data_IF_303771917972
#
_entry.id   IF_303771917972
#
_cell.length_a   1.000
_cell.length_b   1.000
_cell.length_c   1.000
_cell.angle_alpha   90.00
_cell.angle_beta   90.00
_cell.angle_gamma   90.00
#
_symmetry.space_group_name_H-M   'P 1'
#
loop_
_entity.id
_entity.type
_entity.pdbx_description
1 polymer ?
#
# COMPACT_ATOMS: atom_id res chain seq x y z
N UNK A 1 9.65 14.10 50.79
CA UNK A 1 9.43 14.44 49.97
C UNK A 1 8.98 14.09 48.13
N UNK A 2 8.16 13.38 48.16
CA UNK A 2 7.26 12.84 47.04
C UNK A 2 6.74 14.17 46.16
N UNK A 3 7.48 13.58 44.88
CA UNK A 3 7.14 14.93 43.69
C UNK A 3 6.13 14.60 43.14
N UNK A 4 5.33 15.49 42.89
CA UNK A 4 4.03 15.90 41.97
C UNK A 4 4.23 15.10 40.24
N UNK A 5 3.75 13.89 40.64
CA UNK A 5 3.51 13.31 39.05
C UNK A 5 2.19 14.24 38.64
N UNK A 6 2.06 15.67 38.62
CA UNK A 6 1.22 16.15 37.69
C UNK A 6 1.58 15.96 36.34
N UNK A 7 1.24 14.45 35.70
CA UNK A 7 0.93 14.38 34.09
C UNK A 7 -0.63 15.18 33.41
N UNK A 8 -0.14 16.91 33.33
CA UNK A 8 -1.10 17.42 33.05
C UNK A 8 -1.59 17.22 31.70
N UNK A 9 -2.88 16.39 32.01
CA UNK A 9 -3.97 16.47 30.61
C UNK A 9 -3.08 17.34 29.55
N UNK A 10 -2.85 16.92 28.08
CA UNK A 10 -2.99 17.30 27.32
C UNK A 10 -4.11 17.29 26.50
N UNK A 11 -4.29 18.67 26.79
CA UNK A 11 -6.18 19.03 26.15
C UNK A 11 -5.95 18.67 24.88
N UNK A 12 -6.76 17.79 24.12
CA UNK A 12 -6.61 17.77 23.09
C UNK A 12 -7.07 18.95 22.19
N UNK A 13 -6.42 19.55 21.63
CA UNK A 13 -6.36 21.14 20.45
C UNK A 13 -7.80 21.08 19.96
N UNK A 14 -8.68 21.59 20.56
CA UNK A 14 -10.14 22.07 19.70
C UNK A 14 -9.97 23.02 18.93
N UNK A 15 -10.91 22.49 17.77
CA UNK A 15 -10.95 23.68 16.85
C UNK A 15 -11.92 24.82 16.92
N UNK A 16 -11.88 26.26 17.14
CA UNK A 16 -12.70 27.09 17.08
C UNK A 16 -13.72 27.59 15.84
N UNK A 17 -13.43 27.16 14.73
CA UNK A 17 -14.27 27.36 13.44
C UNK A 17 -14.02 26.17 12.73
N UNK A 18 -15.43 25.72 11.91
CA UNK A 18 -15.42 24.69 10.92
C UNK A 18 -14.11 24.27 9.82
N UNK A 19 -13.64 23.23 9.76
CA UNK A 19 -12.40 22.49 9.19
C UNK A 19 -13.32 21.72 8.17
N UNK A 20 -12.46 21.81 6.55
CA UNK A 20 -12.91 20.89 5.84
C UNK A 20 -11.19 20.44 5.30
N UNK A 21 -11.13 18.96 4.95
CA UNK A 21 -10.29 18.47 5.08
C UNK A 21 -9.63 17.97 3.43
N UNK A 22 -8.87 17.57 3.25
CA UNK A 22 -8.60 17.36 1.83
C UNK A 22 -7.56 16.64 1.75
N UNK A 23 -7.36 15.02 1.68
CA UNK A 23 -6.50 13.87 1.96
C UNK A 23 -5.71 13.87 0.03
N UNK A 24 -4.62 13.79 -0.18
CA UNK A 24 -4.09 13.62 -1.57
C UNK A 24 -2.83 12.29 -0.93
N UNK A 25 -2.55 11.65 -2.09
CA UNK A 25 -1.65 10.49 -2.09
C UNK A 25 -0.27 11.55 -2.17
N UNK A 26 0.63 11.13 -1.14
CA UNK A 26 1.81 12.16 -1.20
C UNK A 26 3.12 11.30 -1.65
N UNK A 27 2.91 10.05 -0.97
CA UNK A 27 3.44 8.42 -1.13
C UNK A 27 2.86 7.37 -1.43
N UNK A 28 3.29 6.43 -2.64
CA UNK A 28 2.52 5.10 -2.73
C UNK A 28 4.22 4.51 -2.85
N UNK A 29 3.86 3.31 -1.92
CA UNK A 29 4.73 1.58 -2.17
C UNK A 29 4.03 0.47 -2.18
N UNK A 30 4.14 -0.58 -2.61
CA UNK A 30 3.51 -1.68 -2.81
C UNK A 30 5.16 -2.64 -2.23
N UNK A 31 4.43 -3.58 -1.25
CA UNK A 31 5.10 -4.86 -0.79
C UNK A 31 4.59 -6.25 -1.34
N UNK A 32 4.78 -6.65 -1.45
CA UNK A 32 4.77 -8.29 -1.72
C UNK A 32 4.34 -9.14 -0.36
N UNK A 33 3.89 -9.26 -0.04
CA UNK A 33 3.42 -9.48 1.82
C UNK A 33 3.41 -11.06 1.51
N UNK A 34 3.05 -11.78 0.39
CA UNK A 34 3.48 -13.15 0.36
C UNK A 34 4.99 -13.86 0.62
N UNK A 35 6.03 -13.02 -0.15
CA UNK A 35 6.88 -12.93 0.33
C UNK A 35 7.78 -13.24 1.85
N UNK A 36 6.93 -12.04 2.26
CA UNK A 36 7.52 -11.63 4.39
C UNK A 36 6.77 -12.96 4.70
N UNK A 37 5.34 -13.38 4.88
CA UNK A 37 4.34 -14.28 5.51
C UNK A 37 4.73 -15.66 5.13
N UNK A 38 5.60 -15.72 4.40
CA UNK A 38 5.81 -17.43 3.73
C UNK A 38 7.07 -17.79 4.92
N UNK A 39 7.38 -17.23 5.64
CA UNK A 39 8.18 -18.12 6.49
C UNK A 39 9.38 -18.39 6.16
N UNK A 40 10.31 -18.86 5.12
CA UNK A 40 11.02 -19.44 4.95
C UNK A 40 11.99 -18.59 5.50
N UNK A 41 12.56 -18.96 6.89
CA UNK A 41 13.88 -18.46 7.50
C UNK A 41 14.87 -17.38 6.91
N UNK A 42 14.53 -16.23 7.30
CA UNK A 42 15.23 -15.50 6.56
C UNK A 42 16.88 -15.46 6.39
N UNK A 43 16.72 -15.66 5.08
CA UNK A 43 17.66 -16.58 3.67
C UNK A 43 18.91 -15.73 4.11
N UNK A 44 19.98 -16.32 3.84
CA UNK A 44 21.22 -16.07 4.08
C UNK A 44 21.86 -14.85 3.56
N UNK A 45 22.62 -13.96 3.97
CA UNK A 45 22.86 -12.73 3.60
C UNK A 45 23.85 -12.76 2.10
N UNK A 46 23.78 -13.67 2.47
CA UNK A 46 25.13 -14.29 1.26
C UNK A 46 24.13 -14.60 -0.19
N UNK A 47 23.06 -15.13 -0.15
CA UNK A 47 21.99 -14.89 -0.90
C UNK A 47 22.02 -13.54 -1.41
N UNK A 48 21.59 -13.10 -2.51
CA UNK A 48 20.54 -11.96 -3.21
C UNK A 48 19.09 -12.23 -2.59
N UNK A 49 18.66 -12.99 -3.24
CA UNK A 49 17.00 -12.93 -3.25
C UNK A 49 16.70 -12.90 -1.07
N UNK A 50 17.99 -13.46 -0.28
CA UNK A 50 17.61 -12.53 1.18
C UNK A 50 18.24 -11.46 1.48
N UNK A 51 19.26 -11.29 0.64
CA UNK A 51 19.14 -9.32 0.78
C UNK A 51 18.35 -8.54 0.24
N UNK A 52 17.22 -8.87 -1.03
CA UNK A 52 15.90 -8.13 -1.69
C UNK A 52 14.75 -7.88 0.02
N UNK A 53 14.61 -9.92 0.12
CA UNK A 53 13.56 -9.75 1.17
C UNK A 53 14.03 -8.62 2.63
N UNK A 54 14.98 -9.15 2.99
CA UNK A 54 15.70 -7.76 4.00
C UNK A 54 15.34 -6.59 3.91
N UNK A 55 15.82 -6.04 2.77
CA UNK A 55 15.87 -4.54 2.17
C UNK A 55 14.07 -4.59 2.40
N UNK A 56 13.48 -5.15 1.72
CA UNK A 56 11.82 -4.99 1.73
C UNK A 56 11.03 -4.72 3.35
N UNK A 57 11.69 -5.90 4.14
CA UNK A 57 11.00 -5.86 5.73
C UNK A 57 11.58 -4.67 5.92
N UNK A 58 12.79 -4.02 5.92
CA UNK A 58 13.70 -3.20 6.55
C UNK A 58 12.75 -1.85 5.76
N UNK A 59 12.32 -1.71 5.03
CA UNK A 59 11.63 -0.76 4.55
C UNK A 59 10.60 -0.69 4.96
N UNK A 60 9.69 -2.18 5.19
CA UNK A 60 8.13 -1.85 5.77
C UNK A 60 8.06 -1.33 7.28
N UNK A 61 9.60 -1.89 7.83
CA UNK A 61 9.57 -1.38 9.43
C UNK A 61 10.11 -0.02 9.41
N UNK A 62 10.67 0.43 8.50
CA UNK A 62 10.64 2.04 8.83
C UNK A 62 9.23 2.75 8.51
N UNK A 63 8.61 2.04 7.92
CA UNK A 63 6.92 2.66 7.78
C UNK A 63 6.10 2.91 9.14
N UNK A 64 6.43 2.02 10.28
CA UNK A 64 5.81 1.78 11.64
C UNK A 64 5.64 2.74 12.42
N UNK A 65 6.96 3.58 12.23
CA UNK A 65 6.65 4.61 13.08
C UNK A 65 6.27 6.18 12.55
N UNK A 66 5.88 5.93 11.68
CA UNK A 66 5.37 7.30 10.50
C UNK A 66 3.97 7.19 10.62
N UNK A 67 3.07 5.88 11.12
CA UNK A 67 1.91 6.41 10.94
C UNK A 67 0.73 6.30 9.89
N UNK A 68 1.52 5.77 9.09
CA UNK A 68 1.25 5.58 7.14
C UNK A 68 -0.33 4.49 7.38
N UNK A 69 -0.95 4.84 6.62
CA UNK A 69 -1.66 3.88 6.19
C UNK A 69 -1.33 2.64 4.97
N UNK A 70 -2.15 1.54 5.16
CA UNK A 70 -1.87 0.47 4.16
C UNK A 70 -3.24 -0.19 3.48
N UNK A 71 -3.12 -0.03 2.42
CA UNK A 71 -4.10 -0.99 1.49
C UNK A 71 -3.66 -2.87 1.79
N UNK A 72 -4.45 -3.86 2.13
CA UNK A 72 -3.98 -4.83 2.29
C UNK A 72 -4.82 -5.21 0.24
N UNK A 73 -4.18 -5.57 -0.65
CA UNK A 73 -4.42 -5.62 -2.00
C UNK A 73 -3.95 -6.78 -2.56
N UNK A 74 -4.84 -7.49 -2.83
CA UNK A 74 -4.94 -8.74 -3.55
C UNK A 74 -4.60 -8.64 -5.39
N UNK A 75 -3.92 -8.86 -6.00
CA UNK A 75 -4.12 -9.05 -7.85
C UNK A 75 -3.62 -10.85 -7.70
N UNK A 76 -4.01 -11.02 -9.36
CA UNK A 76 -4.20 -12.44 -10.07
C UNK A 76 -2.70 -12.89 -9.34
N UNK A 77 -3.19 -14.21 -9.25
CA UNK A 77 -1.48 -14.69 -9.31
C UNK A 77 -0.51 -14.73 -9.94
N UNK A 78 0.94 -14.53 -10.09
CA UNK A 78 1.53 -14.23 -11.43
C UNK A 78 3.11 -15.03 -10.85
N UNK A 79 3.45 -16.03 -11.64
CA UNK A 79 4.32 -16.88 -11.33
C UNK A 79 5.82 -16.54 -12.67
N UNK A 80 6.53 -17.09 -12.38
CA UNK A 80 7.60 -17.29 -13.63
C UNK A 80 7.44 -18.70 -14.02
N UNK A 81 7.56 -18.96 -15.19
CA UNK A 81 7.07 -20.36 -15.77
C UNK A 81 8.36 -20.97 -15.58
N UNK A 82 9.11 -21.71 -14.74
CA UNK A 82 10.25 -22.35 -15.02
C UNK A 82 11.01 -23.64 -15.96
N UNK A 83 9.64 -23.70 -16.51
CA UNK A 83 9.64 -24.99 -17.61
C UNK A 83 10.10 -24.36 -18.91
N UNK A 84 9.61 -23.48 -18.59
CA UNK A 84 10.27 -22.53 -20.69
C UNK A 84 11.40 -21.90 -20.38
N UNK A 85 12.73 -21.82 -21.17
CA UNK A 85 13.59 -20.98 -21.50
C UNK A 85 12.74 -19.83 -21.71
N UNK A 86 13.97 -18.64 -20.85
CA UNK A 86 13.89 -17.03 -21.45
C UNK A 86 14.60 -17.23 -22.84
N UNK A 87 14.08 -16.00 -23.88
CA UNK A 87 14.47 -15.79 -25.14
C UNK A 87 15.00 -14.19 -24.79
N UNK A 88 16.01 -14.12 -26.18
CA UNK A 88 16.83 -12.91 -25.79
C UNK A 88 16.32 -11.76 -27.20
N UNK A 89 16.57 -11.01 -27.61
CA UNK A 89 16.07 -10.10 -28.81
C UNK A 89 17.73 -10.51 -29.48
N UNK A 90 17.73 -10.89 -30.72
CA UNK A 90 18.96 -10.62 -31.74
C UNK A 90 19.84 -10.02 -31.61
N UNK A 91 19.71 -8.62 -31.45
CA UNK A 91 20.38 -7.61 -31.56
C UNK A 91 20.49 -6.40 -30.05
N UNK A 92 19.67 -6.77 -28.84
CA UNK A 92 19.27 -6.23 -27.52
C UNK A 92 19.46 -7.23 -26.38
N UNK A 93 19.33 -6.01 -25.23
CA UNK A 93 19.10 -6.77 -24.24
C UNK A 93 17.76 -6.96 -23.71
N UNK A 94 17.14 -6.87 -24.64
CA UNK A 94 15.21 -7.34 -24.63
C UNK A 94 15.28 -8.72 -24.21
N UNK A 95 14.96 -8.93 -22.96
CA UNK A 95 15.03 -10.63 -22.29
C UNK A 95 13.31 -10.69 -22.61
N UNK A 96 12.95 -12.16 -23.06
CA UNK A 96 11.73 -12.26 -23.00
C UNK A 96 11.31 -13.07 -21.55
N UNK A 97 11.06 -13.68 -20.84
CA UNK A 97 10.17 -14.12 -19.67
C UNK A 97 9.21 -15.07 -19.43
N UNK A 98 9.10 -15.92 -19.26
CA UNK A 98 7.65 -17.06 -19.52
C UNK A 98 7.42 -16.61 -18.22
N UNK A 99 5.72 -16.68 -18.23
CA UNK A 99 4.79 -16.14 -17.06
C UNK A 99 3.55 -17.32 -16.94
N UNK A 100 3.39 -17.51 -15.63
CA UNK A 100 1.98 -18.35 -15.73
C UNK A 100 0.89 -17.11 -15.05
N UNK A 101 -0.53 -17.01 -15.31
CA UNK A 101 -1.10 -15.78 -15.25
C UNK A 101 -2.41 -16.65 -14.57
N UNK A 102 -2.70 -16.27 -13.40
CA UNK A 102 -3.35 -16.97 -12.72
C UNK A 102 -3.72 -18.45 -11.84
N UNK A 103 -4.89 -18.04 -10.97
CA UNK A 103 -5.08 -19.76 -10.64
C UNK A 103 -5.31 -21.08 -11.47
N UNK A 104 -5.67 -20.39 -13.03
CA UNK A 104 -5.48 -21.92 -13.82
C UNK A 104 -4.15 -21.85 -14.79
N UNK A 105 -2.94 -20.75 -14.27
CA UNK A 105 -1.67 -20.89 -14.53
C UNK A 105 -1.43 -20.80 -16.22
N UNK A 106 -2.69 -20.02 -16.27
CA UNK A 106 -2.32 -19.20 -18.06
C UNK A 106 -1.11 -18.75 -18.50
N UNK A 107 -0.50 -19.19 -19.90
CA UNK A 107 0.46 -19.01 -20.25
C UNK A 107 0.97 -18.04 -20.95
N UNK A 108 2.02 -17.33 -20.30
CA UNK A 108 2.19 -15.83 -20.89
C UNK A 108 3.68 -15.27 -21.35
N UNK A 109 3.81 -14.18 -21.45
CA UNK A 109 5.04 -13.65 -21.59
C UNK A 109 5.61 -12.72 -21.22
N UNK A 110 6.64 -11.79 -20.47
CA UNK A 110 6.93 -10.54 -20.75
C UNK A 110 8.24 -10.17 -20.97
N UNK A 111 8.27 -9.05 -21.83
CA UNK A 111 9.50 -8.88 -22.14
C UNK A 111 9.78 -7.41 -21.86
N UNK A 112 11.12 -7.67 -21.34
CA UNK A 112 11.77 -6.67 -20.41
C UNK A 112 13.16 -5.55 -21.40
N UNK A 113 13.40 -4.35 -21.43
CA UNK A 113 14.69 -4.47 -22.32
C UNK A 113 15.48 -3.97 -21.03
N UNK A 114 16.68 -4.36 -20.71
CA UNK A 114 17.68 -4.24 -19.81
C UNK A 114 18.92 -3.49 -19.85
N UNK A 115 18.98 -2.33 -19.10
CA UNK A 115 20.40 -1.50 -18.87
C UNK A 115 21.25 -2.34 -18.25
N UNK A 116 22.60 -2.22 -19.04
CA UNK A 116 23.92 -3.12 -18.74
C UNK A 116 24.56 -2.49 -16.99
N UNK A 117 24.01 -2.41 -15.92
CA UNK A 117 24.40 -1.85 -14.48
C UNK A 117 25.76 -1.26 -14.63
N UNK A 118 26.33 -0.14 -14.01
CA UNK A 118 27.68 0.67 -13.99
C UNK A 118 28.96 -0.50 -13.53
N UNK A 119 27.99 -1.28 -12.54
CA UNK A 119 29.40 -2.40 -12.19
C UNK A 119 29.61 -4.00 -12.60
N UNK A 120 28.70 -3.96 -13.81
CA UNK A 120 29.03 -5.25 -14.17
C UNK A 120 30.05 -5.40 -14.78
N UNK A 121 30.45 -6.94 -14.98
CA UNK A 121 31.45 -7.65 -15.44
C UNK A 121 30.78 -8.29 -16.83
N UNK A 122 29.80 -8.54 -16.85
CA UNK A 122 29.06 -9.18 -18.34
C UNK A 122 28.39 -8.15 -18.96
N UNK A 123 28.55 -8.29 -20.29
CA UNK A 123 27.41 -7.26 -21.21
C UNK A 123 26.09 -7.53 -20.97
N UNK A 124 25.97 -9.26 -21.15
CA UNK A 124 24.54 -10.18 -21.39
C UNK A 124 24.75 -10.76 -19.45
N UNK A 125 23.49 -10.77 -19.04
CA UNK A 125 23.47 -11.05 -17.42
C UNK A 125 23.60 -12.70 -17.84
N UNK A 126 23.93 -14.28 -16.91
CA UNK A 126 23.14 -14.92 -17.07
C UNK A 126 21.68 -15.07 -16.14
N UNK A 127 21.05 -15.57 -16.64
CA UNK A 127 19.40 -15.69 -16.12
C UNK A 127 18.77 -17.02 -15.27
N UNK A 128 18.78 -16.51 -14.27
CA UNK A 128 18.25 -17.78 -13.29
C UNK A 128 16.97 -17.57 -13.05
N UNK A 129 16.02 -18.84 -13.75
CA UNK A 129 14.02 -18.80 -13.14
C UNK A 129 14.08 -19.39 -11.48
N UNK A 130 13.46 -18.61 -10.76
CA UNK A 130 12.61 -19.30 -9.72
C UNK A 130 11.16 -18.72 -9.33
N UNK A 131 10.31 -19.35 -8.91
CA UNK A 131 9.07 -19.18 -9.32
C UNK A 131 8.50 -18.02 -9.05
N UNK A 132 8.82 -16.96 -8.07
CA UNK A 132 8.50 -15.59 -7.80
C UNK A 132 9.79 -15.02 -8.36
N UNK A 133 10.80 -15.43 -8.32
CA UNK A 133 11.95 -14.73 -8.87
C UNK A 133 12.73 -14.77 -10.09
N UNK A 134 13.52 -13.68 -10.62
CA UNK A 134 14.50 -13.40 -12.01
C UNK A 134 15.69 -13.06 -11.51
N UNK A 135 16.75 -14.01 -11.44
CA UNK A 135 17.87 -13.57 -10.95
C UNK A 135 18.87 -13.32 -12.38
N UNK A 136 19.22 -12.07 -12.14
CA UNK A 136 20.19 -12.06 -13.32
C UNK A 136 21.89 -11.33 -12.58
N UNK A 137 22.46 -12.52 -13.22
CA UNK A 137 23.99 -12.73 -13.06
C UNK A 137 24.69 -11.78 -13.84
N UNK A 138 25.43 -10.41 -13.38
CA UNK A 138 26.12 -9.77 -14.47
C UNK A 138 27.39 -9.84 -13.99
N UNK A 139 27.97 -10.87 -13.65
CA UNK A 139 29.61 -11.35 -12.83
C UNK A 139 29.34 -11.43 -11.51
N UNK A 140 30.27 -10.00 -11.94
CA UNK A 140 30.65 -9.36 -9.94
C UNK A 140 29.18 -8.58 -9.20
N UNK A 141 28.04 -8.86 -9.63
CA UNK A 141 26.78 -8.29 -9.49
C UNK A 141 25.33 -9.43 -9.54
N UNK A 142 24.87 -9.80 -8.73
CA UNK A 142 23.37 -10.47 -9.05
C UNK A 142 22.41 -9.31 -8.56
N UNK A 143 21.58 -9.33 -9.21
CA UNK A 143 20.08 -8.94 -9.33
C UNK A 143 18.88 -9.57 -9.23
N UNK A 144 18.47 -10.00 -7.98
CA UNK A 144 17.22 -10.33 -8.07
C UNK A 144 15.83 -9.17 -8.36
N UNK A 145 14.95 -9.96 -9.07
CA UNK A 145 13.93 -9.23 -9.93
C UNK A 145 12.72 -9.99 -9.58
N UNK A 146 11.66 -9.86 -8.08
CA UNK A 146 10.52 -10.75 -8.36
C UNK A 146 9.58 -10.47 -9.28
N UNK A 147 8.65 -11.11 -9.40
CA UNK A 147 8.13 -11.20 -10.79
C UNK A 147 7.43 -10.08 -10.50
N UNK A 148 6.40 -9.39 -10.10
CA UNK A 148 5.85 -8.00 -9.53
C UNK A 148 7.23 -7.15 -9.56
N UNK A 149 7.71 -6.99 -9.65
CA UNK A 149 9.10 -5.71 -10.26
C UNK A 149 9.42 -5.82 -11.01
N UNK A 150 9.18 -6.90 -12.05
CA UNK A 150 9.10 -6.79 -13.27
C UNK A 150 8.01 -5.98 -14.17
N UNK A 151 6.37 -6.49 -13.84
CA UNK A 151 5.45 -5.82 -13.86
C UNK A 151 5.39 -4.16 -13.47
N UNK A 152 6.16 -4.34 -12.33
CA UNK A 152 6.26 -2.31 -11.86
C UNK A 152 7.20 -1.79 -12.43
N UNK A 153 8.29 -2.28 -12.64
CA UNK A 153 9.51 -1.42 -13.68
C UNK A 153 9.18 -1.35 -15.08
N UNK A 154 8.77 -2.06 -16.11
CA UNK A 154 8.24 -2.42 -16.92
C UNK A 154 6.68 -2.47 -17.78
N UNK A 155 7.09 -1.73 -18.90
CA UNK A 155 4.95 -1.92 -19.83
C UNK A 155 5.23 -3.15 -20.43
N UNK A 156 4.60 -4.19 -19.73
CA UNK A 156 4.56 -5.87 -19.55
C UNK A 156 2.95 -5.78 -20.17
N UNK A 157 2.46 -4.92 -20.56
CA UNK A 157 1.09 -4.89 -21.34
C UNK A 157 -0.18 -6.08 -20.15
N UNK A 158 0.77 -6.44 -19.03
CA UNK A 158 -0.29 -7.44 -18.01
C UNK A 158 -0.83 -6.36 -17.01
N UNK A 159 -2.23 -5.61 -17.60
CA UNK A 159 -3.09 -5.18 -16.84
C UNK A 159 -4.11 -6.23 -15.96
N UNK A 160 -4.09 -5.83 -14.63
CA UNK A 160 -4.83 -6.45 -13.56
C UNK A 160 -5.52 -5.25 -12.67
N UNK A 161 -6.73 -5.34 -12.17
CA UNK A 161 -6.70 -4.46 -11.26
C UNK A 161 -6.53 -4.66 -9.55
N UNK A 162 -5.92 -3.81 -8.66
CA UNK A 162 -5.88 -4.37 -7.57
C UNK A 162 -6.62 -4.64 -6.46
N UNK A 163 -7.76 -5.60 -6.19
CA UNK A 163 -8.88 -5.73 -5.20
C UNK A 163 -8.17 -5.84 -3.65
N UNK A 164 -8.94 -4.09 -3.42
CA UNK A 164 -8.68 -3.82 -1.86
C UNK A 164 -9.38 -4.58 -1.02
N UNK A 165 -8.60 -5.09 -0.14
CA UNK A 165 -9.81 -6.24 0.94
C UNK A 165 -9.27 -5.77 2.47
N UNK A 166 -8.63 -5.19 2.79
CA UNK A 166 -8.62 -4.37 4.13
C UNK A 166 -8.01 -3.18 4.27
N UNK A 167 -8.17 -2.30 4.83
CA UNK A 167 -7.60 -0.88 5.67
C UNK A 167 -7.32 -0.77 6.59
N UNK A 168 -5.72 -0.56 6.72
CA UNK A 168 -5.02 -0.56 7.89
C UNK A 168 -4.01 0.64 8.26
N UNK A 169 -3.62 1.13 9.80
CA UNK A 169 -2.33 1.46 10.04
C UNK A 169 -1.00 0.85 10.16
N UNK A 170 0.10 1.35 9.66
CA UNK A 170 1.32 0.66 9.73
C UNK A 170 1.96 0.53 11.08
N UNK A 171 1.19 1.24 12.14
CA UNK A 171 1.30 0.90 13.47
C UNK A 171 1.25 -0.40 14.09
N UNK A 172 2.53 -0.89 14.71
CA UNK A 172 2.35 -1.88 15.05
C UNK A 172 3.58 -2.33 16.25
N UNK A 173 3.30 -1.76 17.62
CA UNK A 173 4.47 -2.21 18.59
C UNK A 173 5.53 -3.48 18.29
N UNK A 174 4.58 -4.60 17.74
CA UNK A 174 5.42 -5.79 17.99
C UNK A 174 6.08 -6.06 16.87
N UNK A 175 6.16 -5.59 15.62
CA UNK A 175 6.68 -5.59 14.23
C UNK A 175 5.97 -6.61 13.28
N UNK A 176 4.80 -7.21 14.02
CA UNK A 176 4.10 -8.26 13.36
C UNK A 176 3.61 -8.27 11.97
N UNK A 177 3.43 -7.05 11.15
CA UNK A 177 3.20 -6.57 10.42
C UNK A 177 4.15 -6.94 8.93
N UNK A 178 5.53 -6.16 9.61
CA UNK A 178 6.81 -6.29 8.54
C UNK A 178 7.66 -7.79 8.91
N UNK A 179 7.19 -8.51 9.87
CA UNK A 179 7.48 -10.06 9.90
C UNK A 179 6.47 -10.90 9.21
N UNK A 180 5.48 -10.54 8.53
CA UNK A 180 4.53 -11.19 8.07
C UNK A 180 3.62 -12.50 9.39
N UNK A 181 3.47 -11.84 10.23
CA UNK A 181 3.15 -12.03 11.87
C UNK A 181 1.75 -11.67 11.87
N UNK A 182 1.33 -11.26 11.08
CA UNK A 182 0.14 -10.23 11.80
C UNK A 182 -1.07 -10.98 11.00
N UNK A 183 -2.17 -11.37 12.08
CA UNK A 183 -2.92 -12.04 12.44
C UNK A 183 -4.55 -11.80 11.42
N UNK A 184 -4.61 -10.93 11.11
CA UNK A 184 -5.91 -10.34 10.34
C UNK A 184 -5.65 -10.37 8.96
N UNK A 185 -4.37 -9.75 8.41
CA UNK A 185 -3.81 -9.76 7.34
C UNK A 185 -3.76 -11.46 6.57
N UNK A 186 -3.03 -12.21 7.38
CA UNK A 186 -2.37 -13.37 7.67
C UNK A 186 -3.89 -14.62 7.10
N UNK A 187 -5.38 -14.12 7.92
CA UNK A 187 -6.32 -14.94 7.82
C UNK A 187 -6.81 -14.29 6.45
N UNK A 188 -6.40 -13.43 5.88
CA UNK A 188 -7.18 -12.58 4.25
C UNK A 188 -6.20 -13.31 3.46
N UNK A 189 -4.99 -13.34 3.96
CA UNK A 189 -3.83 -13.91 2.53
C UNK A 189 -4.26 -15.02 2.46
N UNK A 190 -4.92 -16.10 3.43
CA UNK A 190 -4.97 -17.36 3.20
C UNK A 190 -6.29 -17.84 2.50
N UNK A 191 -7.03 -16.94 2.61
CA UNK A 191 -8.08 -16.84 2.10
C UNK A 191 -8.47 -16.79 0.56
N UNK A 192 -7.30 -16.73 0.34
CA UNK A 192 -7.02 -15.75 -1.12
C UNK A 192 -5.97 -16.10 -2.11
N UNK A 193 -5.14 -16.83 -1.39
CA UNK A 193 -3.94 -17.64 -1.63
C UNK A 193 -3.65 -18.38 -2.57
N UNK A 194 -4.51 -19.29 -2.82
CA UNK A 194 -5.06 -20.15 -4.16
C UNK A 194 -4.73 -19.45 -5.55
N UNK A 195 -5.23 -17.94 -5.25
CA UNK A 195 -5.80 -17.46 -6.52
C UNK A 195 -4.91 -15.78 -6.64
N UNK A 196 -4.62 -15.57 -6.07
CA UNK A 196 -3.95 -14.07 -5.90
C UNK A 196 -2.86 -13.96 -4.74
N UNK A 197 -2.12 -13.22 -5.74
CA UNK A 197 -0.83 -12.67 -4.53
C UNK A 197 -1.41 -11.56 -4.05
N UNK A 198 -1.05 -11.55 -2.90
CA UNK A 198 -1.11 -10.30 -1.56
C UNK A 198 0.08 -9.48 -1.13
N UNK A 199 -0.21 -7.87 -1.24
CA UNK A 199 0.19 -6.97 -1.41
C UNK A 199 0.38 -6.24 -0.25
N UNK A 200 0.96 -5.49 0.36
CA UNK A 200 0.59 -3.78 1.31
C UNK A 200 1.11 -2.52 0.34
N UNK A 201 0.30 -2.12 0.20
CA UNK A 201 0.27 -0.81 -0.60
C UNK A 201 0.06 -0.02 0.57
N UNK A 202 0.70 0.30 0.77
CA UNK A 202 1.59 1.40 2.08
C UNK A 202 1.43 3.14 1.54
N UNK A 203 0.77 3.73 2.13
CA UNK A 203 0.32 5.16 1.52
C UNK A 203 0.96 6.06 2.55
N UNK A 204 1.59 6.80 2.32
CA UNK A 204 1.76 8.68 2.88
C UNK A 204 0.79 9.49 2.14
N UNK A 205 -0.26 10.39 3.16
CA UNK A 205 -0.98 11.12 2.87
C UNK A 205 -0.58 12.77 3.19
N UNK A 206 -0.44 13.63 2.16
CA UNK A 206 -1.20 15.39 2.33
C UNK A 206 -2.00 15.47 2.86
N UNK A 207 -2.15 16.10 4.01
CA UNK A 207 -3.55 16.05 4.66
C UNK A 207 -3.86 18.27 4.71
N UNK A 208 -4.33 18.89 3.73
CA UNK A 208 -4.78 19.88 3.57
C UNK A 208 -5.78 20.09 4.69
N UNK A 209 -6.03 21.13 5.50
CA UNK A 209 -6.75 21.69 6.60
C UNK A 209 -7.19 23.30 5.96
N UNK A 210 -8.35 23.49 5.53
CA UNK A 210 -9.26 24.87 5.49
C UNK A 210 -9.87 25.13 6.72
N UNK A 211 -9.56 26.17 7.18
CA UNK A 211 -10.51 26.48 8.42
C UNK A 211 -10.62 28.36 8.09
N UNK A 212 -11.53 29.06 9.03
CA UNK A 212 -11.40 30.00 9.23
C UNK A 212 -10.54 30.42 10.71
N UNK A 213 -10.41 29.41 11.55
CA UNK A 213 -9.52 29.70 12.91
C UNK A 213 -7.88 30.25 12.49
N UNK A 214 -7.28 30.95 12.99
CA UNK A 214 -6.29 31.84 13.11
C UNK A 214 -5.68 30.75 13.72
N UNK A 215 -5.11 30.18 14.87
CA UNK A 215 -4.55 29.69 15.65
C UNK A 215 -4.05 28.22 15.43
N UNK A 216 -3.08 28.10 15.22
CA UNK A 216 -2.07 26.69 15.14
C UNK A 216 -2.11 25.95 15.94
N UNK A 217 -2.60 26.04 17.40
CA UNK A 217 -2.54 25.22 18.47
C UNK A 217 -3.92 24.21 18.28
N UNK A 218 -5.11 25.21 16.94
CA UNK A 218 -6.41 24.50 16.76
C UNK A 218 -6.00 22.90 16.00
N UNK A 219 -4.90 23.41 15.16
CA UNK A 219 -4.02 22.03 14.10
C UNK A 219 -4.26 20.50 14.79
N UNK A 220 -5.14 19.49 13.95
CA UNK A 220 -5.06 18.40 14.26
C UNK A 220 -3.78 17.57 14.30
N UNK A 221 -3.34 16.85 14.95
CA UNK A 221 -2.31 15.79 15.48
C UNK A 221 -2.45 14.98 13.77
N UNK A 222 -1.15 14.40 13.60
CA UNK A 222 -0.44 13.83 12.68
C UNK A 222 -2.03 12.31 12.37
N UNK A 223 -1.53 11.92 13.82
CA UNK A 223 -2.17 10.90 14.33
C UNK A 223 -3.65 11.07 14.28
N UNK A 224 -4.19 12.21 14.55
CA UNK A 224 -5.42 12.25 14.61
C UNK A 224 -5.85 12.52 12.82
N UNK A 225 -5.30 13.00 12.25
CA UNK A 225 -6.07 12.88 10.52
C UNK A 225 -5.77 12.03 9.83
N UNK A 226 -4.83 10.88 10.08
CA UNK A 226 -4.98 9.58 10.30
C UNK A 226 -5.96 8.43 10.72
N UNK A 227 -6.51 8.50 11.51
CA UNK A 227 -7.17 8.44 12.14
C UNK A 227 -8.77 8.96 11.23
N UNK A 228 -9.29 9.50 10.85
CA UNK A 228 -10.23 10.15 10.14
C UNK A 228 -10.12 9.41 9.02
N UNK A 229 -8.79 9.87 8.12
CA UNK A 229 -8.96 9.65 7.08
C UNK A 229 -8.80 7.85 7.01
N UNK A 230 -8.67 6.99 8.02
CA UNK A 230 -8.70 5.83 7.74
C UNK A 230 -10.15 5.57 7.98
N UNK A 231 -11.04 5.94 8.66
CA UNK A 231 -11.99 5.72 8.83
C UNK A 231 -12.76 5.85 7.48
N UNK A 232 -13.13 7.35 7.21
CA UNK A 232 -13.03 7.42 5.39
C UNK A 232 -13.25 6.36 4.41
N UNK A 233 -11.58 5.28 4.63
CA UNK A 233 -11.59 4.53 3.23
C UNK A 233 -11.93 3.41 4.02
N UNK A 234 -11.61 2.98 5.19
CA UNK A 234 -12.86 1.38 5.79
C UNK A 234 -14.27 2.13 5.26
N UNK A 235 -14.78 2.84 5.34
CA UNK A 235 -16.22 2.92 4.99
C UNK A 235 -16.62 2.63 3.21
N UNK A 236 -15.34 3.13 2.47
CA UNK A 236 -14.85 3.60 1.08
C UNK A 236 -14.70 1.78 1.00
N UNK A 237 -14.12 1.59 1.21
CA UNK A 237 -13.53 -0.05 0.28
C UNK A 237 -13.99 -1.48 0.98
N UNK A 238 -14.27 -1.11 2.20
CA UNK A 238 -14.77 -2.55 3.12
C UNK A 238 -16.33 -2.03 3.37
N UNK A 239 -16.72 -1.00 3.00
CA UNK A 239 -18.41 -1.21 3.15
C UNK A 239 -18.87 -0.57 4.56
N UNK A 240 -19.69 -0.60 5.21
CA UNK A 240 -20.58 -0.37 5.96
C UNK A 240 -20.99 -0.51 7.19
N UNK A 241 -20.57 -2.50 7.04
CA UNK A 241 -20.37 -3.52 7.65
C UNK A 241 -19.46 -4.32 7.71
N UNK A 242 -18.33 -4.10 7.78
CA UNK A 242 -16.55 -4.71 7.31
C UNK A 242 -16.79 -6.36 8.38
N UNK A 243 -16.80 -7.37 7.32
CA UNK A 243 -16.89 -8.13 8.20
C UNK A 243 -15.61 -9.04 8.98
N UNK A 244 -14.48 -8.07 9.04
CA UNK A 244 -13.37 -8.58 9.50
C UNK A 244 -13.20 -7.95 10.85
N UNK A 245 -13.76 -6.99 10.89
CA UNK A 245 -14.03 -6.14 12.07
C UNK A 245 -15.03 -6.68 13.12
N UNK A 246 -14.85 -6.57 14.61
CA UNK A 246 -15.43 -6.42 16.09
C UNK A 246 -16.59 -5.59 15.71
N UNK A 247 -17.78 -6.47 16.77
CA UNK A 247 -18.90 -5.11 16.79
C UNK A 247 -17.66 -4.11 17.76
N UNK A 248 -17.19 -4.43 18.83
CA UNK A 248 -16.49 -3.42 19.90
C UNK A 248 -15.58 -2.69 19.01
N UNK A 249 -14.43 -2.83 18.11
CA UNK A 249 -13.86 -2.12 17.31
C UNK A 249 -14.56 -1.05 16.21
N UNK A 250 -15.70 -1.59 15.86
CA UNK A 250 -16.51 -0.73 15.43
C UNK A 250 -17.21 0.19 16.03
N UNK A 251 -17.63 -0.02 17.41
CA UNK A 251 -18.01 0.59 18.46
C UNK A 251 -17.30 1.99 18.92
N UNK A 252 -15.81 1.48 19.22
CA UNK A 252 -14.79 2.31 19.62
C UNK A 252 -14.84 3.46 18.21
N UNK A 253 -14.66 3.22 17.57
CA UNK A 253 -13.77 3.74 16.10
C UNK A 253 -15.35 4.48 16.05
N UNK A 254 -16.39 4.30 15.85
CA UNK A 254 -17.55 5.21 15.30
C UNK A 254 -17.86 6.28 17.12
N UNK A 255 -17.34 5.86 18.09
CA UNK A 255 -16.92 7.07 19.04
C UNK A 255 -15.89 7.59 19.51
N UNK A 256 -14.81 7.24 18.96
CA UNK A 256 -13.71 8.10 18.58
C UNK A 256 -14.06 9.58 17.01
N UNK A 257 -14.51 8.75 16.15
CA UNK A 257 -14.78 9.50 15.26
C UNK A 257 -16.12 10.93 15.64
N UNK A 258 -17.10 10.37 16.14
CA UNK A 258 -17.68 11.49 16.79
C UNK A 258 -16.75 12.57 17.87
N UNK A 259 -16.20 12.04 18.37
CA UNK A 259 -15.41 13.22 19.80
C UNK A 259 -14.45 14.03 18.44
N UNK A 260 -14.01 13.65 17.32
CA UNK A 260 -12.88 14.00 16.31
C UNK A 260 -13.61 15.31 15.70
N UNK A 261 -14.98 14.91 15.09
CA UNK A 261 -15.75 15.14 14.59
C UNK A 261 -16.34 16.85 15.15
N UNK A 262 -16.75 16.74 16.48
CA UNK A 262 -17.21 17.71 17.34
C UNK A 262 -15.80 18.45 18.19
N UNK A 263 -14.75 17.87 17.75
CA UNK A 263 -13.85 18.18 18.62
C UNK A 263 -12.82 19.19 17.49
N UNK A 264 -12.99 18.86 16.23
CA UNK A 264 -12.37 19.94 15.10
C UNK A 264 -13.40 20.46 14.20
N UNK A 265 -14.87 20.76 14.80
CA UNK A 265 -15.98 20.77 13.95
C UNK A 265 -15.51 20.56 12.49
N UNK A 266 -15.70 19.34 12.09
CA UNK A 266 -15.12 18.62 10.89
C UNK A 266 -16.25 18.71 9.91
N UNK A 267 -16.63 19.66 8.26
CA UNK A 267 -17.28 19.47 7.75
C UNK A 267 -17.74 18.14 6.90
N UNK A 268 -16.48 17.88 6.58
CA UNK A 268 -16.19 17.31 5.28
C UNK A 268 -14.59 16.67 5.44
N UNK A 269 -14.36 15.70 4.83
CA UNK A 269 -13.12 14.95 4.47
C UNK A 269 -12.92 14.47 2.73
N UNK A 270 -12.84 15.65 2.14
CA UNK A 270 -12.26 14.94 0.92
C UNK A 270 -10.98 14.33 0.39
N UNK A 271 -10.73 12.72 -0.20
CA UNK A 271 -10.16 11.66 -0.43
C UNK A 271 -9.91 12.09 -2.09
N UNK A 272 -8.75 12.27 -1.99
CA UNK A 272 -8.33 11.61 -3.71
C UNK A 272 -6.83 11.06 -4.09
N UNK A 273 -7.30 9.71 -4.00
CA UNK A 273 -6.23 8.89 -4.49
C UNK A 273 -5.58 8.56 -5.87
N UNK A 274 -5.80 9.75 -6.50
CA UNK A 274 -5.20 9.92 -7.96
C UNK A 274 -4.39 10.72 -7.50
N UNK A 275 -2.84 10.08 -8.09
CA UNK A 275 -1.96 11.10 -8.58
C UNK A 275 -1.23 10.95 -10.22
N UNK A 276 0.11 11.76 -10.45
CA UNK A 276 0.77 11.15 -11.29
C UNK A 276 1.86 10.46 -11.62
N UNK A 277 1.73 9.71 -12.82
CA UNK A 277 2.50 8.41 -12.50
C UNK A 277 1.92 7.03 -12.31
N UNK A 278 0.39 7.00 -11.60
CA UNK A 278 -0.29 6.01 -11.41
C UNK A 278 0.06 4.80 -12.25
N UNK A 279 0.16 3.73 -12.24
CA UNK A 279 0.71 2.49 -12.69
C UNK A 279 -0.62 1.49 -12.43
N UNK A 280 -0.21 0.68 -13.21
CA UNK A 280 -1.98 -0.73 -12.91
C UNK A 280 -1.90 -1.15 -11.64
N UNK A 281 -1.03 -0.68 -10.67
CA UNK A 281 -1.20 -1.07 -9.30
C UNK A 281 -2.09 -0.56 -8.69
N UNK A 282 -2.52 0.62 -9.19
CA UNK A 282 -3.23 1.76 -8.34
C UNK A 282 -4.28 1.78 -9.36
N UNK A 283 -4.96 0.71 -10.05
CA UNK A 283 -6.27 0.57 -10.54
C UNK A 283 -6.96 -0.72 -9.59
N UNK A 284 -7.29 0.34 -8.48
CA UNK A 284 -7.88 -0.40 -6.83
C UNK A 284 -9.35 -0.17 -7.66
N UNK A 285 -9.72 -1.76 -6.87
CA UNK A 285 -11.25 -1.96 -6.63
C UNK A 285 -11.10 -2.26 -5.58
N UNK A 286 -12.86 -2.42 -4.76
CA UNK A 286 -13.32 -3.25 -3.46
C UNK A 286 -14.43 -4.01 -4.41
N UNK A 287 -15.12 -4.50 -3.02
CA UNK A 287 -16.78 -5.07 -3.18
C UNK A 287 -17.71 -3.68 -2.41
N UNK A 288 -17.30 -2.73 -2.84
CA UNK A 288 -18.08 -1.55 -2.24
C UNK A 288 -17.44 -0.15 -3.70
N UNK A 289 -16.47 -0.68 -4.10
CA UNK A 289 -15.89 0.73 -4.95
C UNK A 289 -15.45 -0.26 -6.52
N UNK A 290 -16.03 0.64 -7.46
CA UNK A 290 -15.54 0.02 -8.72
C UNK A 290 -14.28 0.43 -9.34
N UNK A 291 -13.60 -0.76 -9.73
CA UNK A 291 -11.98 0.05 -10.63
C UNK A 291 -11.76 1.25 -11.21
N UNK A 292 -11.07 1.85 -10.34
CA UNK A 292 -11.05 3.07 -10.65
C UNK A 292 -9.04 3.33 -10.67
N UNK A 293 -8.54 3.96 -11.55
CA UNK A 293 -7.39 4.50 -11.56
C UNK A 293 -6.68 5.35 -10.43
N UNK A 294 -8.19 6.39 -9.87
CA UNK A 294 -8.16 7.77 -9.22
C UNK A 294 -9.88 7.40 -8.68
N UNK A 295 -9.62 6.88 -7.30
CA UNK A 295 -10.69 7.09 -6.50
C UNK A 295 -11.23 8.86 -5.74
N UNK A 296 -12.30 9.12 -6.30
CA UNK A 296 -12.31 10.74 -5.91
C UNK A 296 -13.91 10.46 -5.03
N UNK A 297 -13.40 11.21 -4.00
CA UNK A 297 -15.01 11.41 -2.84
C UNK A 297 -14.60 12.01 -1.69
N UNK A 298 -16.08 12.35 -1.22
CA UNK A 298 -16.31 13.07 -0.10
C UNK A 298 -16.57 11.88 1.03
N UNK A 299 -16.35 12.92 2.34
CA UNK A 299 -17.54 12.10 3.45
C UNK A 299 -17.18 13.15 4.00
N UNK A 300 -18.87 13.03 4.64
CA UNK A 300 -19.82 13.69 5.69
C UNK A 300 -19.57 13.19 6.89
N UNK A 301 -19.80 13.48 7.64
CA UNK A 301 -19.12 12.90 9.04
C UNK A 301 -21.07 12.90 9.73
N UNK A 302 -22.07 11.56 9.86
CA UNK A 302 -23.01 11.63 10.47
C UNK A 302 -23.06 10.53 11.65
N UNK A 303 -22.83 10.85 12.90
CA UNK A 303 -23.38 9.56 14.09
C UNK A 303 -22.24 9.14 13.93
N UNK A 304 -21.21 9.46 13.80
CA UNK A 304 -19.56 8.95 13.72
C UNK A 304 -19.52 8.11 12.67
N UNK A 305 -20.06 8.06 11.60
CA UNK A 305 -20.23 7.29 10.50
C UNK A 305 -20.02 8.66 9.29
N UNK A 306 -18.65 8.07 8.56
CA UNK A 306 -18.64 8.63 7.49
C UNK A 306 -19.84 7.94 6.53
N UNK A 307 -20.36 8.85 5.76
CA UNK A 307 -21.28 8.93 4.30
C UNK A 307 -20.27 9.53 3.31
N UNK A 308 -20.52 8.51 2.32
CA UNK A 308 -19.35 8.78 0.76
C UNK A 308 -20.30 9.41 0.21
N UNK A 309 -20.17 10.45 -1.26
CA UNK A 309 -20.71 10.74 -1.89
C UNK A 309 -19.35 10.82 -3.16
N UNK A 310 -19.38 10.25 -4.19
CA UNK A 310 -18.61 10.46 -5.15
C UNK A 310 -18.58 11.86 -5.66
N UNK A 311 -17.39 12.55 -6.05
CA UNK A 311 -16.99 13.70 -6.76
C UNK A 311 -16.84 13.71 -7.79
N UNK A 312 -16.47 14.58 -8.75
CA UNK A 312 -16.46 14.43 -10.43
C UNK A 312 -15.21 14.94 -10.21
N UNK A 313 -14.27 14.34 -10.74
CA UNK A 313 -12.71 14.70 -11.28
C UNK A 313 -12.38 15.54 -11.91
N UNK A 314 -13.74 16.15 -12.81
CA UNK A 314 -12.82 17.20 -13.66
C UNK A 314 -12.66 18.66 -13.38
N UNK A 315 -11.35 19.27 -13.67
CA UNK A 315 -10.24 20.12 -13.19
C UNK A 315 -9.99 20.36 -12.32
N UNK A 316 -9.80 18.58 -11.55
CA UNK A 316 -8.73 18.87 -10.35
C UNK A 316 -7.65 18.12 -10.87
N UNK A 317 -6.59 19.14 -10.79
CA UNK A 317 -4.99 18.17 -11.05
C UNK A 317 -4.93 17.20 -10.36
N UNK A 318 -3.78 16.02 -10.80
CA UNK A 318 -3.72 14.98 -9.97
C UNK A 318 -2.45 15.78 -8.63
N UNK A 319 -1.97 14.73 -8.00
CA UNK A 319 -1.17 14.85 -6.71
C UNK A 319 0.39 14.53 -7.75
N UNK A 320 1.38 15.36 -7.12
CA UNK A 320 2.71 14.65 -7.84
C UNK A 320 3.24 14.07 -6.59
N UNK A 321 3.72 13.06 -6.65
CA UNK A 321 4.76 12.90 -5.31
C UNK A 321 5.82 13.27 -4.93
N UNK A 322 5.84 12.96 -3.69
CA UNK A 322 7.27 13.78 -2.84
C UNK A 322 7.91 12.46 -2.76
N UNK A 323 9.28 12.88 -3.90
CA UNK A 323 10.51 12.00 -4.01
C UNK A 323 10.83 11.73 -2.04
#
# INVERSE_FOLDING_TARGET
MPGDDTTGQVLTPRSSAPQRWTATVAESKCYWYDLLATGTGLPDFRDPVGRYLRRQQFALDGTMEKRLLYFLVTRPRLRIDTQRAVSWGFFSLKLTVPVLIGAEERKGTITIDLDVPFDATYKKPLVQLQDRFLILNWGSMMEPLSIHDLVQRYDTGLDAPSTVRYVGQTRDAAGKLAKGECTIVNRLREAHRADSDTFLMVQRFDIQVQTAATDMAEEASVRTRVDVLENALIRYFEGPAPRLRSEVELGTRRETMEELVDTYYLDDLTVDLGFAGADGFHDLASEHAPASRRHLFRCVFEEGRARVEPIAAAGRPLSELKE
#
